data_IF_168534566232
#
_entry.id   IF_168534566232
#
_cell.length_a   1.000
_cell.length_b   1.000
_cell.length_c   1.000
_cell.angle_alpha   90.00
_cell.angle_beta   90.00
_cell.angle_gamma   90.00
#
_symmetry.space_group_name_H-M   'P 1'
#
loop_
_entity.id
_entity.type
_entity.pdbx_description
1 polymer ?
#
# COMPACT_ATOMS: atom_id res chain seq x y z
N UNK A 1 -0.42 25.03 -56.43
CA UNK A 1 -2.03 25.64 -56.61
C UNK A 1 -2.36 26.50 -54.74
N UNK A 2 -1.64 27.74 -54.99
CA UNK A 2 -2.82 29.20 -54.69
C UNK A 2 -3.73 29.03 -53.62
N UNK A 3 -3.92 30.04 -53.05
CA UNK A 3 -3.57 31.02 -52.19
C UNK A 3 -4.51 31.59 -51.03
N UNK A 4 -4.19 32.13 -50.33
CA UNK A 4 -5.00 33.08 -49.24
C UNK A 4 -6.53 32.81 -48.55
N UNK A 5 -7.35 33.44 -47.52
CA UNK A 5 -6.99 34.73 -47.08
C UNK A 5 -7.57 34.20 -45.45
N UNK A 6 -6.92 34.92 -44.89
CA UNK A 6 -7.84 34.86 -42.91
C UNK A 6 -8.85 35.99 -43.24
N UNK A 7 -9.36 36.67 -41.85
CA UNK A 7 -10.96 36.51 -41.37
C UNK A 7 -11.79 37.71 -41.35
N UNK A 8 -12.78 37.85 -40.92
CA UNK A 8 -13.83 39.10 -40.36
C UNK A 8 -14.23 39.18 -39.16
N UNK A 9 -14.48 39.89 -38.06
CA UNK A 9 -14.73 40.31 -37.34
C UNK A 9 -16.26 41.32 -37.76
N UNK A 10 -16.86 41.05 -37.19
CA UNK A 10 -18.21 42.24 -37.00
C UNK A 10 -18.60 42.85 -35.51
N UNK A 11 -18.43 44.22 -35.07
CA UNK A 11 -18.32 44.96 -34.20
C UNK A 11 -19.88 45.72 -34.49
N UNK A 12 -21.00 45.72 -33.42
CA UNK A 12 -21.79 47.16 -34.02
C UNK A 12 -22.15 47.12 -32.41
N UNK A 13 -21.72 48.60 -32.06
CA UNK A 13 -21.92 49.74 -31.35
C UNK A 13 -23.49 49.69 -31.59
N UNK A 14 -24.20 50.19 -30.62
CA UNK A 14 -25.31 51.71 -30.70
C UNK A 14 -25.97 51.96 -29.52
N UNK A 15 -26.06 53.26 -29.44
CA UNK A 15 -25.60 54.21 -27.92
C UNK A 15 -26.95 54.11 -26.94
N UNK A 16 -26.21 54.87 -25.80
CA UNK A 16 -27.03 55.18 -24.70
C UNK A 16 -27.97 56.10 -25.11
N UNK A 17 -28.94 56.77 -24.69
CA UNK A 17 -29.60 58.36 -24.06
C UNK A 17 -30.72 57.38 -23.07
N UNK A 18 -30.33 58.59 -21.59
CA UNK A 18 -30.99 58.49 -20.34
C UNK A 18 -32.16 59.43 -20.42
N UNK A 19 -32.96 58.67 -19.29
CA UNK A 19 -33.73 59.75 -18.53
C UNK A 19 -34.56 58.88 -17.50
N UNK A 20 -34.64 59.17 -16.60
CA UNK A 20 -35.82 59.37 -14.87
C UNK A 20 -35.61 58.12 -14.13
N UNK A 21 -35.24 58.43 -12.62
CA UNK A 21 -35.55 57.86 -11.41
C UNK A 21 -36.78 58.42 -10.24
N UNK A 22 -37.65 57.97 -9.47
CA UNK A 22 -36.73 57.45 -8.68
C UNK A 22 -37.46 56.28 -8.08
N UNK A 23 -37.07 55.38 -6.24
CA UNK A 23 -37.48 54.83 -5.77
C UNK A 23 -38.49 54.05 -5.95
N UNK A 24 -38.29 52.56 -5.23
CA UNK A 24 -39.05 51.52 -3.93
C UNK A 24 -37.57 50.48 -3.50
N UNK A 25 -37.74 50.98 -2.31
CA UNK A 25 -36.48 49.34 -1.87
C UNK A 25 -37.87 48.71 -1.19
N UNK A 26 -37.70 47.29 -1.57
CA UNK A 26 -38.22 46.31 -0.94
C UNK A 26 -37.40 44.99 -1.26
N UNK A 27 -36.51 44.35 0.19
CA UNK A 27 -36.05 43.13 0.31
C UNK A 27 -36.33 41.91 -0.78
N UNK A 28 -35.57 42.02 -1.83
CA UNK A 28 -35.32 40.22 -1.78
C UNK A 28 -34.87 39.27 -0.87
N UNK A 29 -35.11 38.85 0.01
CA UNK A 29 -34.85 37.54 0.43
C UNK A 29 -34.76 36.35 -0.44
N UNK A 30 -34.00 35.57 -0.25
CA UNK A 30 -33.04 34.47 -0.91
C UNK A 30 -34.00 33.58 -1.64
N UNK A 31 -34.28 33.47 -2.51
CA UNK A 31 -34.61 31.90 -3.11
C UNK A 31 -34.73 30.93 -2.58
N UNK A 32 -36.24 29.91 -1.74
CA UNK A 32 -36.24 28.90 -1.72
C UNK A 32 -35.44 28.08 -2.03
N UNK A 33 -34.14 27.53 -1.58
CA UNK A 33 -33.82 25.88 -2.00
C UNK A 33 -34.42 24.95 -2.22
N UNK A 34 -35.39 24.93 -3.49
CA UNK A 34 -36.03 23.18 -3.67
C UNK A 34 -35.32 22.15 -3.14
N UNK A 35 -34.87 21.44 -2.24
CA UNK A 35 -34.86 20.34 -1.93
C UNK A 35 -34.82 19.64 -3.30
N UNK A 36 -33.82 18.85 -3.83
CA UNK A 36 -34.10 17.83 -5.19
C UNK A 36 -34.47 16.65 -4.69
N UNK A 37 -34.65 16.14 -3.46
CA UNK A 37 -35.66 15.16 -2.74
C UNK A 37 -36.39 15.21 -2.22
N UNK A 38 -37.88 14.77 -2.15
CA UNK A 38 -38.98 15.05 -1.67
C UNK A 38 -39.10 13.68 -0.94
N UNK A 39 -38.30 12.57 -0.55
CA UNK A 39 -38.27 11.58 0.77
C UNK A 39 -37.59 12.41 1.87
N UNK A 40 -38.61 12.07 3.43
CA UNK A 40 -38.42 12.27 4.41
C UNK A 40 -37.01 11.74 4.71
N UNK A 41 -35.50 12.30 4.93
CA UNK A 41 -34.89 11.56 5.58
C UNK A 41 -35.58 10.83 7.04
N UNK A 42 -35.74 9.71 7.01
CA UNK A 42 -35.55 8.61 7.98
C UNK A 42 -35.08 9.00 9.45
N UNK A 43 -34.99 9.55 10.62
CA UNK A 43 -33.68 9.71 11.28
C UNK A 43 -33.50 7.91 11.40
N UNK A 44 -31.98 7.32 10.86
CA UNK A 44 -31.40 6.28 11.23
C UNK A 44 -31.12 6.38 12.66
N UNK A 45 -31.79 5.57 13.43
CA UNK A 45 -31.78 5.11 14.46
C UNK A 45 -30.32 5.06 14.81
N UNK A 46 -29.82 5.93 15.43
CA UNK A 46 -27.94 5.52 15.69
C UNK A 46 -27.83 5.34 17.15
N UNK A 47 -28.07 3.72 17.13
CA UNK A 47 -27.36 3.20 18.61
C UNK A 47 -26.50 2.21 18.07
N UNK A 48 -25.47 3.09 18.10
CA UNK A 48 -24.38 2.10 18.20
C UNK A 48 -22.90 3.09 18.15
N UNK A 49 -21.59 2.88 18.70
CA UNK A 49 -20.51 3.23 19.21
C UNK A 49 -20.25 2.50 17.37
N UNK A 50 -18.81 3.14 17.13
CA UNK A 50 -18.24 2.31 16.07
C UNK A 50 -17.61 0.83 16.27
N UNK A 51 -18.07 0.09 15.46
CA UNK A 51 -17.54 -1.13 14.97
C UNK A 51 -16.75 -1.61 15.84
N UNK A 52 -16.87 -2.08 16.92
CA UNK A 52 -15.00 -3.27 17.67
C UNK A 52 -14.75 -3.63 16.83
N UNK A 53 -13.00 -3.52 17.11
CA UNK A 53 -11.77 -4.24 16.30
C UNK A 53 -11.82 -4.76 15.31
N UNK A 54 -11.99 -3.71 14.26
CA UNK A 54 -11.89 -3.76 12.44
C UNK A 54 -10.52 -4.50 12.35
N UNK A 55 -10.75 -5.36 11.16
CA UNK A 55 -9.35 -5.91 11.17
C UNK A 55 -9.92 -6.97 9.99
N UNK A 56 -8.39 -7.82 10.25
CA UNK A 56 -8.37 -8.97 8.99
C UNK A 56 -8.90 -10.15 9.89
N UNK A 57 -10.33 -10.49 9.21
CA UNK A 57 -11.02 -11.50 9.82
C UNK A 57 -10.11 -13.01 9.33
N UNK A 58 -9.83 -13.04 7.57
CA UNK A 58 -9.36 -14.14 6.99
C UNK A 58 -8.33 -13.43 5.96
N UNK A 59 -7.93 -13.76 5.38
CA UNK A 59 -6.38 -14.25 4.15
C UNK A 59 -6.23 -15.07 3.40
N UNK A 60 -6.14 -15.22 2.17
CA UNK A 60 -6.13 -16.11 1.40
C UNK A 60 -4.97 -15.70 0.25
N UNK A 61 -4.08 -16.40 -0.05
CA UNK A 61 -2.44 -16.22 -0.98
C UNK A 61 -2.53 -16.59 -2.02
N UNK A 62 -2.71 -16.44 -3.36
CA UNK A 62 -2.44 -16.98 -4.48
C UNK A 62 -1.32 -16.66 -4.91
N UNK A 63 -0.04 -17.62 -5.47
CA UNK A 63 1.16 -17.62 -6.42
C UNK A 63 1.06 -18.78 -7.60
N UNK A 64 1.65 -18.52 -8.73
CA UNK A 64 2.06 -19.20 -9.84
C UNK A 64 2.56 -20.60 -9.54
N UNK A 65 2.05 -21.62 -10.24
CA UNK A 65 2.78 -22.81 -9.72
C UNK A 65 4.09 -23.01 -10.28
N UNK A 66 4.31 -21.99 -11.20
CA UNK A 66 5.94 -22.35 -11.46
C UNK A 66 6.96 -21.35 -11.01
N UNK A 67 8.04 -21.39 -10.78
CA UNK A 67 9.48 -20.27 -10.82
C UNK A 67 10.38 -21.15 -11.49
N UNK A 68 11.46 -20.23 -11.51
CA UNK A 68 12.93 -20.00 -11.71
C UNK A 68 13.47 -20.38 -10.21
N UNK A 69 14.52 -20.88 -10.20
CA UNK A 69 15.46 -21.20 -9.03
C UNK A 69 16.42 -20.06 -9.67
N UNK A 70 16.85 -18.97 -8.40
CA UNK A 70 17.46 -18.29 -8.61
C UNK A 70 19.17 -18.49 -8.50
N UNK A 71 19.48 -19.69 -8.40
CA UNK A 71 21.05 -20.33 -8.14
C UNK A 71 21.18 -20.67 -10.12
N UNK A 72 20.16 -21.04 -10.28
CA UNK A 72 20.26 -20.97 -11.89
C UNK A 72 20.04 -20.35 -12.67
N UNK A 73 19.38 -18.56 -12.22
CA UNK A 73 19.34 -17.61 -12.88
C UNK A 73 20.72 -16.73 -12.72
N UNK A 74 21.55 -17.27 -11.43
CA UNK A 74 22.88 -16.52 -11.48
C UNK A 74 23.52 -17.06 -12.61
N UNK A 75 23.77 -18.38 -12.78
CA UNK A 75 24.48 -19.08 -13.78
C UNK A 75 24.13 -18.41 -15.00
N UNK A 76 22.64 -18.69 -15.50
CA UNK A 76 22.27 -17.59 -16.91
C UNK A 76 22.83 -16.40 -17.19
N UNK A 77 22.51 -15.98 -16.18
CA UNK A 77 22.97 -14.33 -16.11
C UNK A 77 24.34 -14.20 -16.12
N UNK A 78 25.27 -15.17 -16.57
CA UNK A 78 26.72 -14.93 -16.08
C UNK A 78 27.50 -14.23 -15.09
N UNK A 79 26.65 -14.33 -13.28
CA UNK A 79 27.02 -13.44 -12.78
C UNK A 79 27.14 -14.37 -11.00
N UNK A 80 28.29 -14.05 -10.49
CA UNK A 80 28.85 -14.59 -9.40
C UNK A 80 27.94 -15.00 -8.31
N UNK A 81 28.24 -16.54 -8.29
CA UNK A 81 27.59 -17.34 -7.38
C UNK A 81 27.15 -16.19 -5.65
N UNK A 82 26.20 -16.31 -5.48
CA UNK A 82 25.49 -15.65 -4.19
C UNK A 82 25.25 -14.34 -4.59
N UNK A 83 24.99 -13.87 -5.89
CA UNK A 83 24.66 -12.55 -6.35
C UNK A 83 22.96 -12.08 -5.77
N UNK A 84 21.81 -13.46 -6.19
CA UNK A 84 20.90 -13.27 -6.05
C UNK A 84 20.52 -13.56 -4.69
N UNK A 85 20.94 -15.11 -4.03
CA UNK A 85 20.79 -15.80 -3.15
C UNK A 85 20.89 -15.30 -2.18
N UNK A 86 22.52 -14.53 -1.98
CA UNK A 86 22.77 -13.76 -0.52
C UNK A 86 22.88 -12.41 -0.87
N UNK A 87 23.37 -11.89 -1.92
CA UNK A 87 23.22 -9.99 -1.71
C UNK A 87 22.14 -9.69 -2.15
N UNK A 88 20.51 -10.16 -2.90
CA UNK A 88 19.50 -9.85 -2.85
C UNK A 88 18.46 -10.45 -1.81
N UNK A 89 19.17 -12.06 -1.50
CA UNK A 89 18.38 -12.98 -0.72
C UNK A 89 17.14 -13.43 -1.00
N UNK A 90 16.91 -13.74 -2.43
CA UNK A 90 16.01 -14.50 -2.83
C UNK A 90 16.70 -16.12 -3.21
N UNK A 91 15.88 -17.15 -3.19
CA UNK A 91 15.80 -18.08 -3.15
C UNK A 91 15.07 -18.81 -4.84
N UNK A 92 13.93 -18.19 -4.97
CA UNK A 92 13.13 -18.65 -6.03
C UNK A 92 12.30 -17.63 -6.62
N UNK A 93 11.84 -17.20 -7.75
CA UNK A 93 10.87 -16.19 -8.17
C UNK A 93 9.68 -17.08 -9.20
N UNK A 94 8.26 -16.73 -8.58
CA UNK A 94 7.84 -16.95 -9.52
C UNK A 94 7.31 -16.39 -10.49
N UNK A 95 6.49 -17.17 -11.47
CA UNK A 95 5.84 -16.02 -12.66
C UNK A 95 5.04 -16.72 -13.03
N UNK A 96 4.14 -15.47 -13.79
CA UNK A 96 2.77 -16.32 -14.79
C UNK A 96 3.89 -16.22 -16.54
N UNK A 97 2.51 -17.04 -17.03
CA UNK A 97 2.79 -17.58 -18.12
C UNK A 97 1.34 -16.63 -19.09
N UNK A 98 1.46 -16.34 -20.17
CA UNK A 98 0.70 -15.39 -21.32
C UNK A 98 -0.87 -16.15 -20.76
N UNK A 99 -1.52 -17.37 -19.77
CA UNK A 99 -2.72 -17.92 -19.57
C UNK A 99 -2.66 -17.51 -18.25
N UNK A 100 -2.46 -16.30 -17.38
CA UNK A 100 -2.61 -16.00 -16.05
C UNK A 100 -2.18 -14.71 -16.36
N UNK A 101 -3.62 -13.53 -16.35
CA UNK A 101 -3.40 -11.77 -15.86
C UNK A 101 -4.08 -11.78 -14.50
N UNK A 102 -3.54 -10.03 -14.63
CA UNK A 102 -4.07 -9.59 -13.25
C UNK A 102 -5.51 -9.97 -12.92
N UNK A 103 -6.35 -10.06 -13.76
CA UNK A 103 -7.90 -10.24 -13.34
C UNK A 103 -7.67 -12.02 -12.94
N UNK A 104 -7.09 -13.14 -13.78
CA UNK A 104 -7.28 -14.40 -13.09
C UNK A 104 -6.51 -14.59 -12.00
N UNK A 105 -5.55 -13.63 -11.62
CA UNK A 105 -4.69 -13.93 -10.32
C UNK A 105 -5.85 -13.10 -9.27
N UNK A 106 -6.35 -12.04 -9.54
CA UNK A 106 -7.66 -11.85 -8.45
C UNK A 106 -8.92 -12.52 -8.35
N UNK A 107 -9.57 -13.24 -9.35
CA UNK A 107 -10.44 -14.10 -9.60
C UNK A 107 -10.32 -15.21 -8.80
N UNK A 108 -8.73 -15.76 -8.82
CA UNK A 108 -8.68 -16.97 -8.37
C UNK A 108 -8.66 -17.08 -6.71
N UNK A 109 -8.22 -15.89 -5.98
CA UNK A 109 -7.49 -15.71 -4.78
C UNK A 109 -9.19 -15.35 -4.35
N UNK A 110 -9.75 -14.46 -4.84
CA UNK A 110 -11.09 -14.29 -4.03
C UNK A 110 -12.26 -15.61 -4.14
N UNK A 111 -12.08 -16.04 -5.20
CA UNK A 111 -13.34 -17.60 -4.78
C UNK A 111 -12.46 -18.68 -3.79
N UNK A 112 -11.25 -18.74 -3.90
CA UNK A 112 -10.67 -19.53 -2.88
C UNK A 112 -10.56 -19.18 -1.60
N UNK A 113 -10.62 -17.94 -1.59
CA UNK A 113 -11.22 -17.30 0.29
C UNK A 113 -12.63 -17.45 0.59
N UNK A 114 -13.70 -17.30 -0.68
CA UNK A 114 -14.79 -17.34 -0.25
C UNK A 114 -15.56 -18.66 -0.17
N UNK A 115 -14.81 -19.89 -1.05
CA UNK A 115 -15.10 -21.01 -1.11
C UNK A 115 -14.47 -22.04 0.24
N UNK A 116 -13.21 -21.65 0.65
CA UNK A 116 -12.46 -21.91 1.78
C UNK A 116 -13.36 -21.34 3.62
N UNK A 117 -13.70 -20.42 3.06
CA UNK A 117 -14.50 -19.38 4.27
C UNK A 117 -15.91 -19.84 4.32
N UNK A 118 -16.52 -20.45 3.16
CA UNK A 118 -17.91 -20.97 3.09
C UNK A 118 -18.71 -19.67 3.23
N UNK A 119 -17.92 -18.39 2.98
CA UNK A 119 -18.76 -17.04 3.09
C UNK A 119 -20.26 -16.97 1.91
N UNK A 120 -21.24 -16.77 2.56
CA UNK A 120 -22.20 -16.68 1.09
C UNK A 120 -21.53 -15.21 0.47
N UNK A 121 -22.27 -15.10 -0.83
CA UNK A 121 -22.02 -14.05 -2.09
C UNK A 121 -22.74 -12.51 -1.53
N UNK A 122 -23.65 -13.12 -0.43
CA UNK A 122 -24.34 -11.63 -0.19
C UNK A 122 -24.39 -10.63 1.12
N UNK A 123 -23.16 -11.75 1.45
CA UNK A 123 -22.43 -11.02 2.84
C UNK A 123 -21.31 -9.75 2.77
N UNK A 124 -21.10 -9.77 1.40
CA UNK A 124 -19.93 -8.45 0.84
C UNK A 124 -20.58 -7.34 0.22
N UNK A 125 -20.32 -6.64 1.18
CA UNK A 125 -21.09 -4.79 0.94
C UNK A 125 -20.06 -3.92 0.45
N UNK A 126 -18.51 -4.24 0.11
CA UNK A 126 -17.43 -3.28 -0.41
C UNK A 126 -16.30 -4.47 -0.50
N UNK A 127 -16.21 -4.21 -2.31
CA UNK A 127 -15.20 -4.64 -2.76
C UNK A 127 -13.84 -4.08 -3.60
N UNK A 128 -12.69 -3.88 -3.01
CA UNK A 128 -11.65 -3.26 -3.72
C UNK A 128 -10.40 -3.67 -3.79
N UNK A 129 -9.73 -3.21 -5.37
CA UNK A 129 -8.69 -3.90 -5.84
C UNK A 129 -7.38 -3.10 -5.36
N UNK A 130 -5.98 -3.24 -4.78
CA UNK A 130 -5.39 -2.31 -5.05
C UNK A 130 -3.98 -3.46 -6.05
N UNK A 131 -3.78 -2.70 -7.19
CA UNK A 131 -2.94 -3.16 -8.41
C UNK A 131 -1.98 -1.71 -8.66
N UNK A 132 -0.59 -1.99 -9.68
CA UNK A 132 -0.11 -1.59 -10.50
C UNK A 132 0.22 -2.18 -12.04
N UNK A 133 -0.26 -3.00 -11.90
CA UNK A 133 -0.44 -4.28 -13.31
C UNK A 133 -2.13 -3.68 -13.73
N UNK A 134 -1.48 -3.18 -14.89
CA UNK A 134 -2.81 -2.04 -15.19
C UNK A 134 -2.49 -2.79 -17.17
N UNK A 135 -3.96 -3.27 -17.28
CA UNK A 135 -4.37 -4.42 -18.63
C UNK A 135 -5.51 -3.10 -19.67
N UNK A 136 -6.47 -2.69 -18.43
CA UNK A 136 -7.12 -1.47 -18.67
C UNK A 136 -6.82 -0.09 -19.04
N UNK A 137 -7.27 0.89 -19.21
CA UNK A 137 -6.72 2.14 -18.47
C UNK A 137 -8.23 2.87 -17.73
N UNK A 138 -9.59 2.00 -18.03
CA UNK A 138 -10.45 3.05 -17.78
C UNK A 138 -11.36 1.49 -16.91
N UNK A 139 -11.43 0.54 -17.32
CA UNK A 139 -12.01 -0.72 -16.76
C UNK A 139 -11.32 -1.14 -15.39
N UNK A 140 -12.05 -1.04 -14.33
CA UNK A 140 -11.27 -1.60 -12.88
C UNK A 140 -11.38 -3.13 -13.22
N UNK A 141 -10.17 -4.00 -12.93
CA UNK A 141 -10.26 -5.27 -12.19
C UNK A 141 -11.32 -5.76 -11.13
N UNK A 142 -11.92 -4.33 -10.48
CA UNK A 142 -12.94 -5.00 -9.76
C UNK A 142 -14.42 -5.30 -10.49
N UNK A 143 -14.48 -4.29 -11.66
CA UNK A 143 -15.81 -4.81 -12.18
C UNK A 143 -15.81 -6.13 -12.99
N UNK A 144 -14.24 -6.81 -13.19
CA UNK A 144 -14.32 -8.24 -13.76
C UNK A 144 -14.47 -9.11 -12.58
N UNK A 145 -14.02 -8.92 -11.08
CA UNK A 145 -14.16 -9.73 -10.03
C UNK A 145 -15.82 -9.89 -9.83
N UNK A 146 -16.70 -8.56 -10.70
CA UNK A 146 -18.14 -8.56 -10.22
C UNK A 146 -19.09 -9.72 -10.69
N UNK A 147 -18.02 -10.86 -11.67
CA UNK A 147 -18.88 -11.60 -12.44
C UNK A 147 -18.85 -13.28 -11.01
N UNK A 148 -17.79 -12.99 -10.13
CA UNK A 148 -18.17 -14.00 -9.29
C UNK A 148 -19.43 -13.77 -8.69
N UNK A 149 -20.19 -12.57 -8.28
CA UNK A 149 -21.04 -11.71 -7.04
C UNK A 149 -22.17 -12.09 -8.30
N UNK A 150 -22.14 -11.60 -9.30
CA UNK A 150 -23.83 -11.24 -10.32
C UNK A 150 -24.49 -12.49 -10.03
N UNK A 151 -24.44 -13.51 -10.53
CA UNK A 151 -25.33 -14.51 -10.53
C UNK A 151 -25.98 -15.28 -9.05
N UNK A 152 -25.64 -14.62 -7.76
CA UNK A 152 -25.95 -14.61 -6.72
C UNK A 152 -26.98 -13.41 -6.56
N UNK A 153 -26.82 -11.85 -7.21
CA UNK A 153 -28.08 -11.16 -7.23
C UNK A 153 -27.57 -10.05 -6.70
N UNK A 154 -26.10 -10.12 -5.80
CA UNK A 154 -25.75 -9.40 -4.92
C UNK A 154 -24.67 -8.26 -5.78
N UNK A 155 -25.31 -7.25 -6.14
CA UNK A 155 -24.60 -6.60 -7.28
C UNK A 155 -24.46 -4.70 -6.43
N UNK A 156 -25.17 -4.74 -5.46
CA UNK A 156 -24.50 -3.42 -4.49
C UNK A 156 -23.36 -3.66 -4.03
N UNK A 157 -22.18 -3.46 -4.30
CA UNK A 157 -20.82 -3.70 -3.83
C UNK A 157 -19.73 -2.48 -3.62
N UNK A 158 -19.70 -1.52 -3.12
CA UNK A 158 -18.78 -0.58 -2.89
C UNK A 158 -17.33 -0.97 -3.62
N UNK A 159 -16.51 0.25 -4.04
CA UNK A 159 -15.10 0.03 -4.25
C UNK A 159 -14.99 0.16 -5.79
N UNK A 160 -13.57 0.52 -5.96
CA UNK A 160 -13.18 0.38 -7.08
C UNK A 160 -11.51 -0.12 -7.35
N UNK A 161 -10.69 -0.06 -8.17
CA UNK A 161 -9.39 -0.28 -8.24
C UNK A 161 -8.73 1.10 -7.65
N UNK A 162 -7.84 0.96 -6.90
CA UNK A 162 -6.61 1.88 -6.52
C UNK A 162 -5.22 2.23 -6.50
N UNK A 163 -4.26 2.35 -6.88
CA UNK A 163 -3.10 2.79 -7.73
C UNK A 163 -2.26 3.54 -7.14
N UNK A 164 -1.00 2.96 -6.21
CA UNK A 164 0.20 3.83 -6.48
C UNK A 164 1.22 2.89 -5.82
N UNK A 165 1.56 2.14 -7.60
CA UNK A 165 2.81 1.25 -7.22
C UNK A 165 2.63 0.22 -5.72
N UNK A 166 3.38 -0.29 -5.76
CA UNK A 166 3.24 -0.73 -4.22
C UNK A 166 2.60 -1.17 -3.50
N UNK A 167 1.86 0.45 -3.14
CA UNK A 167 0.89 1.07 -2.20
C UNK A 167 -0.78 0.63 -2.23
N UNK A 168 -0.86 0.04 -3.25
CA UNK A 168 -2.59 0.08 -3.57
C UNK A 168 -3.13 -0.56 -2.82
N UNK A 169 -2.86 -2.16 -2.61
CA UNK A 169 -2.98 -2.35 -1.39
C UNK A 169 -3.50 -2.13 -0.20
N UNK A 170 -2.39 -1.43 0.54
CA UNK A 170 -2.79 -0.77 1.77
C UNK A 170 -3.66 0.19 1.43
N UNK A 171 -3.83 0.97 0.62
CA UNK A 171 -4.43 2.19 0.32
C UNK A 171 -6.06 1.30 0.52
N UNK A 172 -5.75 -0.09 -0.14
CA UNK A 172 -7.53 -0.68 -0.43
C UNK A 172 -7.93 -1.44 1.41
N UNK A 173 -7.05 -1.34 1.82
CA UNK A 173 -7.40 -1.55 3.64
C UNK A 173 -7.97 -0.38 4.36
N UNK A 174 -7.25 0.19 4.14
CA UNK A 174 -7.38 1.55 4.47
C UNK A 174 -8.70 1.88 4.53
N UNK A 175 -9.15 2.06 2.87
CA UNK A 175 -10.46 2.26 2.65
C UNK A 175 -11.77 1.35 3.12
N UNK A 176 -11.28 0.22 3.13
CA UNK A 176 -12.20 -0.49 3.62
C UNK A 176 -12.79 -0.81 5.32
N UNK A 177 -11.51 -0.25 5.83
CA UNK A 177 -11.53 -0.02 7.32
C UNK A 177 -12.10 1.38 7.62
N UNK A 178 -12.34 2.27 6.94
CA UNK A 178 -12.87 3.60 6.83
C UNK A 178 -14.34 3.51 6.60
N UNK A 179 -14.73 2.47 5.50
CA UNK A 179 -16.25 2.26 5.16
C UNK A 179 -16.70 1.85 6.31
N UNK A 180 -15.92 0.55 6.88
CA UNK A 180 -16.90 -0.26 7.98
C UNK A 180 -17.08 0.65 9.39
N UNK A 181 -16.09 1.79 9.91
CA UNK A 181 -16.09 2.71 10.47
C UNK A 181 -16.83 3.67 10.26
N UNK A 182 -17.48 4.19 8.93
CA UNK A 182 -18.74 5.23 8.44
C UNK A 182 -20.14 4.88 9.18
N UNK A 183 -21.02 6.25 8.88
CA UNK A 183 -22.23 5.91 8.57
C UNK A 183 -22.80 5.13 7.48
N UNK A 184 -22.00 4.73 6.31
CA UNK A 184 -22.25 4.15 5.22
C UNK A 184 -22.12 2.69 5.48
N UNK A 185 -21.59 2.34 6.28
CA UNK A 185 -21.83 1.02 6.72
C UNK A 185 -22.87 0.11 7.22
N UNK A 186 -23.27 -0.78 6.15
CA UNK A 186 -24.92 -1.51 5.87
C UNK A 186 -24.33 -3.10 7.06
N UNK A 187 -23.34 -3.32 7.77
CA UNK A 187 -23.10 -4.40 8.07
C UNK A 187 -22.66 -5.60 7.51
N UNK A 188 -22.27 -5.53 6.12
CA UNK A 188 -22.02 -6.35 5.22
C UNK A 188 -20.31 -6.30 5.81
N UNK A 189 -19.26 -7.35 5.57
CA UNK A 189 -18.27 -7.73 5.41
C UNK A 189 -17.68 -6.62 3.86
N UNK A 190 -16.54 -5.96 3.89
CA UNK A 190 -15.33 -5.60 3.09
C UNK A 190 -14.24 -6.51 2.59
N UNK A 191 -14.09 -6.71 1.42
CA UNK A 191 -12.93 -7.35 0.49
C UNK A 191 -11.94 -6.19 0.08
N UNK A 192 -10.79 -6.86 0.63
CA UNK A 192 -9.68 -6.18 -0.28
C UNK A 192 -8.87 -7.48 -0.76
N UNK A 193 -8.82 -7.02 -2.15
CA UNK A 193 -7.59 -7.58 -3.19
C UNK A 193 -6.30 -6.77 -3.51
N UNK A 194 -5.04 -7.82 -3.53
CA UNK A 194 -4.34 -7.12 -3.80
C UNK A 194 -3.31 -8.44 -4.86
N UNK A 195 -2.79 -7.53 -5.88
CA UNK A 195 -2.34 -8.73 -6.53
C UNK A 195 -1.38 -7.86 -7.95
N UNK A 196 -0.49 -8.75 -7.94
CA UNK A 196 0.47 -7.95 -9.64
C UNK A 196 1.10 -9.02 -9.59
N UNK A 197 1.59 -8.74 -11.43
CA UNK A 197 2.53 -9.31 -12.17
C UNK A 197 4.14 -8.33 -12.30
N UNK A 198 5.04 -8.69 -11.34
CA UNK A 198 6.26 -7.57 -11.21
C UNK A 198 7.81 -8.16 -12.08
N UNK A 199 7.11 -7.48 -13.47
CA UNK A 199 7.95 -7.81 -14.35
C UNK A 199 9.25 -6.89 -15.14
N UNK A 200 10.68 -7.09 -15.61
CA UNK A 200 11.39 -5.89 -15.56
C UNK A 200 12.22 -6.64 -16.65
N UNK A 201 12.84 -5.44 -17.56
CA UNK A 201 13.73 -5.87 -18.21
C UNK A 201 14.90 -6.65 -18.47
N UNK A 202 15.27 -7.19 -19.77
CA UNK A 202 16.78 -8.01 -19.00
C UNK A 202 17.59 -7.15 -18.09
N UNK A 203 18.64 -7.22 -17.21
CA UNK A 203 19.06 -7.27 -16.36
C UNK A 203 19.13 -6.98 -14.77
N UNK A 204 19.82 -6.06 -13.90
CA UNK A 204 19.70 -5.94 -12.55
C UNK A 204 18.64 -6.22 -11.97
N UNK A 205 17.45 -5.51 -12.23
CA UNK A 205 16.08 -6.54 -11.77
C UNK A 205 15.41 -7.09 -11.98
N UNK A 206 15.66 -7.63 -13.29
CA UNK A 206 14.69 -9.10 -13.44
C UNK A 206 15.18 -10.17 -12.32
N UNK A 207 15.88 -10.32 -11.76
CA UNK A 207 15.66 -10.96 -10.12
C UNK A 207 15.09 -10.73 -9.02
N UNK A 208 14.20 -9.41 -9.15
CA UNK A 208 13.22 -9.60 -8.58
C UNK A 208 12.07 -9.13 -8.64
N UNK A 209 11.70 -9.50 -9.98
CA UNK A 209 10.36 -9.90 -10.30
C UNK A 209 9.71 -11.06 -9.38
N UNK A 210 8.33 -11.73 -9.62
CA UNK A 210 7.61 -12.23 -9.20
C UNK A 210 6.40 -11.57 -9.35
N UNK A 211 5.26 -12.77 -9.03
CA UNK A 211 3.41 -12.63 -9.18
C UNK A 211 2.91 -13.39 -7.70
N UNK A 212 1.46 -12.67 -7.99
CA UNK A 212 0.52 -13.40 -6.88
C UNK A 212 -0.50 -12.04 -6.38
N UNK A 213 -1.38 -13.01 -6.25
CA UNK A 213 -2.49 -11.95 -5.20
C UNK A 213 -2.46 -12.30 -3.96
N UNK A 214 -3.03 -11.68 -3.23
CA UNK A 214 -3.95 -11.79 -1.97
C UNK A 214 -5.20 -11.45 -1.57
N UNK A 215 -6.20 -12.16 -1.02
CA UNK A 215 -7.69 -11.66 -0.86
C UNK A 215 -7.55 -11.64 1.13
N UNK A 216 -8.41 -10.41 1.35
CA UNK A 216 -7.92 -10.04 2.74
C UNK A 216 -10.00 -10.05 3.38
N UNK A 217 -10.49 -10.59 3.61
CA UNK A 217 -11.51 -10.03 4.42
C UNK A 217 -11.81 -9.02 5.62
N UNK A 218 -12.49 -8.11 5.36
CA UNK A 218 -12.31 -7.45 6.84
C UNK A 218 -13.70 -6.69 7.50
N UNK A 219 -13.46 -7.26 8.46
CA UNK A 219 -14.62 -6.99 9.51
C UNK A 219 -14.86 -6.54 10.87
N UNK A 220 -15.65 -6.40 11.66
CA UNK A 220 -15.72 -6.08 13.10
C UNK A 220 -15.41 -7.51 14.05
N UNK A 221 -14.25 -7.78 15.21
CA UNK A 221 -14.40 -8.24 16.20
C UNK A 221 -13.32 -9.13 15.71
N UNK A 222 -11.99 -8.94 14.50
CA UNK A 222 -11.32 -9.47 14.22
C UNK A 222 -9.91 -9.80 14.93
N UNK A 223 -9.14 -11.06 14.56
CA UNK A 223 -8.10 -11.40 15.37
C UNK A 223 -7.17 -10.88 15.14
N UNK A 224 -7.09 -9.98 14.12
CA UNK A 224 -5.76 -9.01 13.25
C UNK A 224 -6.48 -7.49 13.39
N UNK A 225 -6.23 -7.02 14.39
CA UNK A 225 -7.30 -5.36 14.72
C UNK A 225 -6.72 -4.53 14.11
N UNK A 226 -6.86 -3.40 13.38
CA UNK A 226 -6.22 -1.98 12.68
C UNK A 226 -5.96 -1.55 14.51
N UNK A 227 -4.76 -0.92 14.99
CA UNK A 227 -4.43 -0.28 15.94
C UNK A 227 -4.85 1.01 15.05
N UNK A 228 -6.15 1.58 16.16
CA UNK A 228 -6.94 3.20 15.80
C UNK A 228 -6.00 4.19 15.99
N UNK A 229 -6.22 4.78 14.65
CA UNK A 229 -5.34 6.36 14.89
C UNK A 229 -3.54 6.31 14.58
N UNK A 230 -3.39 5.26 14.38
CA UNK A 230 -1.72 4.74 14.72
C UNK A 230 -1.42 4.17 13.10
N UNK A 231 -2.00 5.27 11.83
CA UNK A 231 -0.90 5.41 11.03
C UNK A 231 -0.33 6.23 11.33
N UNK A 232 0.62 5.92 10.30
CA UNK A 232 2.29 6.71 10.33
C UNK A 232 2.38 6.68 8.76
N UNK A 233 2.27 7.61 8.24
CA UNK A 233 2.27 8.35 6.41
C UNK A 233 2.67 8.80 5.78
N UNK A 234 3.64 8.77 4.70
CA UNK A 234 4.76 9.90 4.49
C UNK A 234 4.08 10.12 2.46
N UNK A 235 4.29 10.62 2.03
CA UNK A 235 4.27 10.65 0.42
C UNK A 235 4.68 11.96 -0.11
N UNK A 236 5.62 11.98 -0.93
CA UNK A 236 6.98 12.65 -1.76
C UNK A 236 6.32 12.48 -3.78
N UNK A 237 6.62 13.81 -4.28
CA UNK A 237 6.42 13.69 -5.45
C UNK A 237 8.06 13.02 -6.19
N UNK A 238 8.27 11.69 -6.48
CA UNK A 238 9.72 11.20 -6.77
C UNK A 238 9.29 10.56 -8.01
N UNK A 239 10.36 10.03 -8.81
CA UNK A 239 10.58 9.45 -10.38
C UNK A 239 11.79 8.64 -9.74
N UNK A 240 11.45 7.19 -8.63
CA UNK A 240 12.23 6.60 -8.54
C UNK A 240 12.40 5.04 -8.81
N UNK A 241 10.64 4.71 -9.07
CA UNK A 241 10.09 3.86 -10.28
C UNK A 241 8.79 4.32 -10.44
N UNK A 242 8.85 4.03 -11.66
CA UNK A 242 7.12 4.53 -12.42
C UNK A 242 7.60 3.73 -14.28
N UNK A 243 6.07 3.72 -14.31
CA UNK A 243 5.42 3.24 -15.76
C UNK A 243 4.96 4.04 -17.22
N UNK A 244 5.92 4.74 -17.14
CA UNK A 244 5.27 5.84 -18.03
C UNK A 244 5.30 5.73 -19.60
N UNK A 245 5.55 4.00 -19.95
CA UNK A 245 4.87 3.68 -21.36
C UNK A 245 3.80 2.98 -21.65
N UNK A 246 2.79 3.54 -21.94
CA UNK A 246 2.10 2.67 -21.74
C UNK A 246 1.92 1.38 -22.82
N UNK A 247 2.46 0.86 -24.04
CA UNK A 247 2.87 0.22 -24.36
C UNK A 247 3.75 -1.01 -23.95
N UNK A 248 4.39 -0.90 -22.61
CA UNK A 248 5.65 -1.92 -21.73
C UNK A 248 4.70 -2.03 -20.55
N UNK A 249 4.93 -3.29 -20.12
CA UNK A 249 4.76 -3.64 -18.92
C UNK A 249 6.17 -3.38 -17.99
N UNK A 250 7.06 -2.69 -18.69
CA UNK A 250 8.23 -2.66 -17.81
C UNK A 250 8.33 -1.16 -17.23
N UNK A 251 8.64 -1.21 -15.74
CA UNK A 251 8.87 0.29 -15.60
C UNK A 251 10.16 0.70 -15.59
N UNK A 252 10.39 2.41 -15.60
CA UNK A 252 11.66 2.90 -15.51
C UNK A 252 12.13 2.76 -14.03
N UNK A 253 13.25 2.88 -14.04
CA UNK A 253 13.71 2.64 -12.43
C UNK A 253 14.88 3.29 -12.57
N UNK A 254 14.98 3.94 -11.51
CA UNK A 254 16.25 4.04 -10.69
C UNK A 254 16.79 3.88 -9.31
N UNK A 255 17.72 2.70 -9.35
CA UNK A 255 17.53 1.26 -8.28
C UNK A 255 18.47 1.83 -7.19
N UNK A 256 19.23 3.03 -6.99
CA UNK A 256 19.76 3.54 -6.32
C UNK A 256 18.83 4.51 -5.36
N UNK A 257 18.09 5.28 -6.31
CA UNK A 257 16.89 6.37 -6.19
C UNK A 257 15.94 5.36 -5.31
N UNK A 258 15.31 4.17 -5.32
CA UNK A 258 14.17 3.64 -4.75
C UNK A 258 15.14 3.35 -3.56
N UNK A 259 16.10 3.09 -3.46
CA UNK A 259 16.40 2.30 -2.34
C UNK A 259 16.27 3.98 -1.12
N UNK A 260 16.86 4.90 -1.99
CA UNK A 260 17.16 5.70 -0.89
C UNK A 260 15.76 6.54 -0.50
N UNK A 261 14.56 6.64 -1.72
CA UNK A 261 13.21 7.03 -1.27
C UNK A 261 12.39 5.58 -0.04
N UNK A 262 12.50 4.59 -0.27
CA UNK A 262 12.19 3.69 0.58
C UNK A 262 12.75 3.89 1.93
N UNK A 263 13.50 4.12 2.37
CA UNK A 263 14.83 4.03 3.48
C UNK A 263 14.03 5.82 4.12
N UNK A 264 13.97 6.51 3.57
CA UNK A 264 13.65 7.57 3.59
C UNK A 264 12.46 7.96 4.00
N UNK A 265 10.99 7.01 3.08
CA UNK A 265 10.18 7.04 3.82
C UNK A 265 9.79 6.28 4.83
N UNK A 266 10.21 5.25 4.86
CA UNK A 266 10.02 4.60 6.35
C UNK A 266 10.71 5.25 7.76
N UNK A 267 11.73 5.67 7.54
CA UNK A 267 12.16 7.42 8.93
C UNK A 267 11.06 7.99 9.10
N UNK A 268 10.63 8.59 7.81
CA UNK A 268 9.42 9.52 8.17
C UNK A 268 7.83 9.06 8.99
N UNK A 269 7.26 7.55 8.25
CA UNK A 269 6.65 6.84 8.44
C UNK A 269 6.60 6.23 9.87
N UNK A 270 7.73 5.87 10.54
CA UNK A 270 8.26 5.37 11.80
C UNK A 270 7.94 6.46 12.60
N UNK A 271 8.70 7.92 12.38
CA UNK A 271 8.78 8.70 12.91
C UNK A 271 7.42 9.40 13.47
N UNK A 272 6.07 9.51 12.68
CA UNK A 272 4.80 9.40 12.37
C UNK A 272 4.19 8.77 14.05
N UNK A 273 4.43 7.27 13.21
CA UNK A 273 3.89 6.32 14.00
C UNK A 273 3.94 6.68 15.37
N UNK A 274 5.66 6.62 15.55
CA UNK A 274 5.82 6.93 17.05
C UNK A 274 5.58 7.80 18.01
N UNK A 275 5.46 8.89 16.87
CA UNK A 275 4.83 10.57 17.82
C UNK A 275 3.01 10.21 17.74
N UNK A 276 2.21 9.56 16.97
CA UNK A 276 0.92 9.08 17.57
C UNK A 276 0.35 8.43 18.40
N UNK A 277 1.45 6.84 18.58
CA UNK A 277 1.37 6.52 20.07
C UNK A 277 1.69 7.10 20.88
N UNK A 278 2.83 7.25 21.08
CA UNK A 278 3.41 8.23 22.41
C UNK A 278 2.44 9.63 23.10
N UNK A 279 1.42 9.52 21.77
CA UNK A 279 0.45 10.77 22.21
C UNK A 279 -0.78 10.00 23.18
N UNK A 280 -1.06 8.96 22.52
CA UNK A 280 -1.83 7.99 22.74
C UNK A 280 -1.51 7.63 24.69
N UNK A 281 -0.28 6.87 24.69
CA UNK A 281 -0.08 6.78 25.60
C UNK A 281 0.06 7.98 26.91
N UNK A 282 0.82 9.38 26.39
CA UNK A 282 0.30 10.21 27.11
C UNK A 282 -0.87 10.91 27.62
N UNK A 283 -2.10 10.21 26.47
CA UNK A 283 -3.19 10.66 27.09
C UNK A 283 -4.01 9.56 28.02
N UNK A 284 -2.75 8.06 27.95
CA UNK A 284 -3.27 7.21 28.82
C UNK A 284 -2.44 7.36 30.23
N UNK A 285 -1.45 8.20 30.68
CA UNK A 285 -0.61 8.53 31.33
C UNK A 285 0.71 7.96 31.97
N UNK A 286 0.89 7.57 30.81
CA UNK A 286 2.04 6.37 30.11
C UNK A 286 3.12 7.30 29.35
N UNK A 287 4.06 7.59 30.30
CA UNK A 287 5.03 8.56 29.54
C UNK A 287 6.83 7.52 29.57
N UNK A 288 6.84 7.33 28.44
CA UNK A 288 7.89 6.13 27.76
C UNK A 288 7.95 6.58 26.13
N UNK A 289 9.29 6.22 25.55
CA UNK A 289 9.21 6.13 24.28
C UNK A 289 8.99 5.17 23.55
N UNK A 290 8.38 4.94 22.46
CA UNK A 290 8.11 3.83 21.52
C UNK A 290 9.83 3.21 21.04
N UNK A 291 9.54 2.18 20.95
CA UNK A 291 11.07 1.62 20.27
C UNK A 291 10.52 0.02 19.75
N UNK A 292 11.62 -0.76 19.11
CA UNK A 292 11.12 -2.01 18.37
C UNK A 292 11.08 -2.93 19.23
N UNK A 293 11.34 -2.26 20.76
CA UNK A 293 10.77 -3.64 21.44
C UNK A 293 9.75 -3.70 21.88
N UNK A 294 8.55 -2.66 21.70
CA UNK A 294 7.07 -2.38 21.49
C UNK A 294 6.44 -3.31 20.86
N UNK A 295 7.48 -3.83 19.64
CA UNK A 295 6.65 -4.60 18.32
C UNK A 295 6.78 -5.99 18.70
N UNK A 296 6.01 -7.01 18.44
CA UNK A 296 6.11 -8.39 18.94
C UNK A 296 6.93 -9.03 17.38
N UNK A 297 6.74 -8.42 16.35
CA UNK A 297 6.57 -8.51 14.64
C UNK A 297 6.71 -7.41 14.34
N UNK A 298 7.76 -7.51 13.14
CA UNK A 298 7.71 -6.39 12.53
C UNK A 298 7.68 -6.69 10.70
N UNK A 299 6.74 -6.64 9.97
CA UNK A 299 6.34 -6.72 8.62
C UNK A 299 6.89 -5.77 7.42
N UNK A 300 7.56 -5.88 6.25
CA UNK A 300 7.77 -5.31 5.91
C UNK A 300 6.82 -5.06 3.84
N UNK A 301 6.84 -4.42 3.55
CA UNK A 301 7.16 -4.67 1.54
C UNK A 301 8.55 -4.84 1.25
N UNK A 302 8.38 -6.02 0.47
CA UNK A 302 9.95 -7.28 0.18
C UNK A 302 9.84 -7.31 -1.18
N UNK A 303 10.61 -5.77 -1.47
CA UNK A 303 10.86 -6.33 -3.22
C UNK A 303 12.18 -7.21 -3.51
N UNK A 304 12.91 -7.30 -2.10
CA UNK A 304 14.02 -8.32 -1.86
C UNK A 304 14.41 -8.62 -0.38
N UNK A 305 14.61 -9.93 0.08
CA UNK A 305 15.20 -10.16 1.43
C UNK A 305 15.68 -9.26 2.02
N UNK A 306 16.94 -8.98 1.37
CA UNK A 306 18.09 -7.80 1.69
C UNK A 306 17.56 -6.55 2.38
N UNK A 307 16.97 -6.17 1.47
CA UNK A 307 16.39 -4.74 1.66
C UNK A 307 15.37 -4.63 3.16
N UNK A 308 14.85 -5.91 3.02
CA UNK A 308 13.95 -5.81 4.51
C UNK A 308 14.68 -6.35 5.76
N UNK A 309 15.95 -6.83 5.60
CA UNK A 309 17.18 -6.98 6.73
C UNK A 309 17.51 -5.45 6.68
N UNK A 310 17.89 -4.86 5.93
CA UNK A 310 18.40 -3.37 6.07
C UNK A 310 17.12 -2.39 6.75
N UNK A 311 16.41 -2.91 6.55
CA UNK A 311 14.82 -1.98 7.16
C UNK A 311 14.43 -1.88 8.46
N UNK A 312 14.60 -2.87 9.00
CA UNK A 312 14.89 -3.20 10.29
C UNK A 312 15.96 -2.39 10.70
N UNK A 313 16.79 -2.94 10.19
CA UNK A 313 18.45 -2.29 11.03
C UNK A 313 18.02 -0.69 10.92
N UNK A 314 17.67 -0.08 10.11
CA UNK A 314 17.23 1.40 10.07
C UNK A 314 16.19 2.03 10.53
N UNK A 315 15.49 0.64 11.32
CA UNK A 315 14.49 1.44 12.31
C UNK A 315 15.01 0.99 13.46
N UNK A 316 15.93 0.07 13.75
CA UNK A 316 16.86 0.42 15.21
C UNK A 316 18.12 1.83 15.26
N UNK A 317 18.13 1.99 14.06
CA UNK A 317 19.28 3.21 14.05
C UNK A 317 18.50 4.26 14.42
N UNK A 318 16.57 4.48 13.96
CA UNK A 318 16.32 5.84 14.34
C UNK A 318 15.72 5.74 15.70
N UNK A 319 15.52 4.42 16.55
CA UNK A 319 15.70 3.92 17.49
C UNK A 319 16.84 4.68 18.70
N UNK A 320 17.95 3.86 18.26
CA UNK A 320 19.49 4.63 18.53
C UNK A 320 19.07 6.14 18.82
N UNK A 321 19.48 7.07 17.48
CA UNK A 321 18.87 8.18 17.46
C UNK A 321 18.22 8.93 18.42
N UNK A 322 17.21 8.63 18.67
CA UNK A 322 16.27 9.22 19.69
C UNK A 322 16.29 8.91 21.23
N UNK A 323 16.98 7.71 21.29
CA UNK A 323 17.15 7.23 22.68
C UNK A 323 18.11 8.33 23.72
N UNK A 324 18.29 8.36 25.31
CA UNK A 324 18.71 9.18 25.42
C UNK A 324 20.88 9.14 25.57
N UNK A 325 21.77 9.56 25.93
CA UNK A 325 22.88 9.34 26.32
C UNK A 325 22.86 8.17 26.48
N UNK A 326 22.81 7.76 27.67
CA UNK A 326 22.92 6.33 28.92
C UNK A 326 21.91 5.59 28.04
N UNK A 327 20.81 5.06 26.95
CA UNK A 327 20.26 4.05 26.55
C UNK A 327 21.38 3.60 25.29
N UNK A 328 21.51 5.02 24.61
CA UNK A 328 22.88 4.88 23.45
C UNK A 328 23.80 4.00 23.80
N UNK A 329 24.69 4.83 24.68
CA UNK A 329 26.21 3.75 25.41
C UNK A 329 25.90 2.69 25.80
N UNK A 330 24.63 2.48 26.71
CA UNK A 330 24.46 1.30 27.42
C UNK A 330 24.49 -0.67 26.00
N UNK A 331 22.81 0.18 25.29
CA UNK A 331 22.40 -0.58 24.72
C UNK A 331 23.03 -0.60 23.05
N UNK A 332 23.40 0.47 22.40
CA UNK A 332 23.61 0.17 20.78
C UNK A 332 25.09 0.52 20.80
N UNK A 333 25.92 -0.29 21.48
CA UNK A 333 27.30 -0.27 21.23
C UNK A 333 27.71 -0.36 19.82
N UNK A 334 28.52 -0.14 19.49
CA UNK A 334 29.09 0.41 17.95
C UNK A 334 28.62 1.33 17.31
N UNK A 335 27.40 1.63 17.62
CA UNK A 335 26.15 2.50 16.88
C UNK A 335 26.79 4.30 16.71
N UNK A 336 27.63 4.50 18.15
CA UNK A 336 28.38 6.10 19.02
C UNK A 336 28.98 6.50 17.34
N UNK A 337 30.19 5.90 16.37
CA UNK A 337 30.39 6.17 14.95
C UNK A 337 29.38 6.93 14.03
N UNK A 338 28.16 6.94 14.17
CA UNK A 338 27.08 7.48 13.31
C UNK A 338 26.42 8.29 13.85
N UNK A 339 26.46 8.73 14.67
CA UNK A 339 25.37 9.23 15.63
C UNK A 339 25.40 11.06 14.88
N UNK A 340 26.17 11.66 14.13
CA UNK A 340 26.48 12.70 13.70
C UNK A 340 26.64 12.63 12.50
N UNK A 341 26.30 11.50 11.84
CA UNK A 341 26.14 11.55 10.01
C UNK A 341 24.98 12.44 9.69
N UNK A 342 24.98 13.09 8.68
CA UNK A 342 23.49 13.75 8.29
C UNK A 342 23.16 12.55 7.26
N UNK A 343 21.62 12.68 7.50
CA UNK A 343 20.53 11.97 6.82
C UNK A 343 21.00 11.54 5.74
N UNK A 344 21.26 12.28 5.06
CA UNK A 344 21.28 12.03 3.23
C UNK A 344 22.90 10.93 3.20
N UNK A 345 23.78 11.04 3.91
CA UNK A 345 25.02 10.34 4.04
C UNK A 345 24.71 9.20 4.34
N UNK A 346 23.54 8.88 5.24
CA UNK A 346 23.37 7.29 6.31
C UNK A 346 22.60 6.30 5.12
N UNK A 347 21.82 6.83 3.75
CA UNK A 347 21.39 5.69 2.92
C UNK A 347 22.19 5.09 2.30
N UNK A 348 23.53 5.63 2.11
CA UNK A 348 24.71 4.61 0.99
C UNK A 348 26.13 4.08 1.74
N UNK A 349 26.09 4.34 3.05
CA UNK A 349 27.18 4.24 4.28
C UNK A 349 27.17 2.67 4.04
N UNK A 350 27.96 2.39 3.50
CA UNK A 350 28.76 0.62 3.54
C UNK A 350 29.17 -0.16 5.28
N UNK A 351 29.37 1.22 5.87
CA UNK A 351 29.95 0.43 7.24
C UNK A 351 28.75 0.89 8.30
N UNK A 352 28.22 1.64 7.92
CA UNK A 352 26.97 2.18 8.44
C UNK A 352 26.26 0.51 8.61
N UNK A 353 25.91 0.37 6.87
CA UNK A 353 24.91 -0.86 6.86
C UNK A 353 25.46 -2.12 7.82
N UNK A 354 26.70 -2.51 7.76
CA UNK A 354 27.17 -3.50 8.24
C UNK A 354 27.17 -3.29 9.84
N UNK A 355 27.36 -2.29 10.60
CA UNK A 355 27.16 -2.39 11.99
C UNK A 355 25.97 -1.94 12.22
N UNK A 356 24.80 -1.73 11.53
CA UNK A 356 23.25 -1.52 11.99
C UNK A 356 22.81 -3.21 11.94
N UNK A 357 23.24 -4.07 10.56
CA UNK A 357 23.09 -5.50 10.32
C UNK A 357 23.77 -6.28 11.48
N UNK A 358 24.79 -6.09 11.65
CA UNK A 358 25.12 -6.91 12.84
C UNK A 358 24.63 -6.52 14.37
N UNK A 359 24.12 -5.29 14.52
CA UNK A 359 23.74 -4.72 15.64
C UNK A 359 21.90 -5.02 15.91
N UNK A 360 21.26 -5.44 14.78
CA UNK A 360 19.93 -5.44 14.37
C UNK A 360 19.66 -7.00 14.80
N UNK A 361 20.90 -8.18 14.21
CA UNK A 361 20.83 -9.15 13.82
C UNK A 361 19.16 -10.51 14.31
N UNK A 362 19.79 -10.16 15.67
CA UNK A 362 18.85 -11.27 17.00
C UNK A 362 17.41 -10.53 16.67
N UNK A 363 17.34 -9.17 16.50
CA UNK A 363 15.69 -8.65 16.86
C UNK A 363 15.25 -9.19 15.15
N UNK A 364 15.57 -9.30 13.64
CA UNK A 364 15.60 -9.21 13.07
C UNK A 364 14.85 -10.74 12.71
N UNK A 365 16.03 -11.83 13.24
CA UNK A 365 15.67 -13.16 13.29
C UNK A 365 14.53 -13.55 14.38
N UNK A 366 14.14 -12.53 15.54
CA UNK A 366 12.84 -13.28 15.74
C UNK A 366 11.56 -12.28 15.57
N UNK A 367 11.77 -10.79 15.14
CA UNK A 367 10.46 -10.02 14.77
C UNK A 367 10.34 -9.74 13.48
N UNK A 368 10.74 -10.40 12.76
CA UNK A 368 10.99 -10.19 10.86
C UNK A 368 11.19 -11.50 10.05
N UNK A 369 12.35 -12.44 10.41
CA UNK A 369 12.57 -13.14 9.19
C UNK A 369 11.74 -13.79 8.93
N UNK A 370 11.07 -14.54 9.96
CA UNK A 370 9.58 -15.57 9.70
C UNK A 370 9.11 -14.87 8.25
N UNK A 371 8.56 -13.20 8.41
CA UNK A 371 7.59 -13.27 7.47
C UNK A 371 8.32 -13.09 5.89
N UNK A 372 9.60 -13.79 5.77
CA UNK A 372 10.25 -13.52 4.74
C UNK A 372 10.05 -14.85 3.43
N UNK A 373 9.32 -15.92 4.38
CA UNK A 373 9.60 -17.04 3.72
C UNK A 373 8.70 -17.13 2.35
N UNK A 374 7.41 -16.42 1.90
CA UNK A 374 7.14 -16.42 0.57
C UNK A 374 8.10 -15.77 -0.22
N UNK A 375 8.50 -14.50 0.22
CA UNK A 375 9.30 -13.59 -0.75
C UNK A 375 10.40 -14.10 -1.14
N UNK A 376 11.46 -15.09 -0.24
CA UNK A 376 12.22 -15.71 -0.59
C UNK A 376 12.31 -16.52 -1.89
N UNK A 377 10.99 -17.35 -1.54
CA UNK A 377 10.73 -18.48 -2.42
C UNK A 377 9.63 -18.20 -3.82
N UNK A 378 9.24 -16.61 -3.87
CA UNK A 378 8.00 -16.69 -5.02
C UNK A 378 8.31 -14.95 -5.73
N UNK A 379 9.40 -14.15 -4.87
CA UNK A 379 9.89 -12.74 -5.14
C UNK A 379 8.62 -11.44 -5.24
N UNK A 380 8.95 -10.49 -5.77
CA UNK A 380 8.18 -9.17 -5.34
C UNK A 380 6.74 -9.40 -6.27
N UNK A 381 5.73 -9.38 -5.54
CA UNK A 381 4.55 -9.38 -5.55
C UNK A 381 3.87 -8.07 -5.76
N UNK A 382 4.92 -7.42 -5.54
CA UNK A 382 4.33 -5.69 -5.57
C UNK A 382 3.23 -5.69 -4.24
N UNK A 383 1.93 -4.88 -4.65
CA UNK A 383 1.11 -4.77 -3.75
C UNK A 383 0.55 -5.32 -2.96
N UNK A 384 0.67 -6.87 -2.99
CA UNK A 384 0.31 -8.02 -1.88
C UNK A 384 1.79 -8.59 -1.23
N UNK A 385 3.06 -7.64 -1.74
CA UNK A 385 4.35 -8.60 -1.19
C UNK A 385 4.67 -8.02 0.57
N UNK A 386 3.42 -7.20 0.66
CA UNK A 386 3.39 -6.81 2.55
C UNK A 386 2.72 -7.56 3.09
N UNK A 387 1.63 -8.07 2.24
CA UNK A 387 0.38 -9.42 2.89
C UNK A 387 0.67 -10.65 2.59
N UNK A 388 1.94 -10.55 1.57
CA UNK A 388 2.48 -12.48 1.15
C UNK A 388 3.29 -12.11 2.97
N UNK A 389 3.56 -11.18 2.97
CA UNK A 389 4.95 -11.69 4.49
C UNK A 389 3.75 -11.71 5.64
N UNK A 390 2.58 -11.10 5.70
CA UNK A 390 1.78 -10.91 6.78
C UNK A 390 1.44 -12.70 6.84
N UNK A 391 1.33 -13.56 5.79
CA UNK A 391 1.00 -14.87 5.31
C UNK A 391 1.73 -15.41 5.81
N UNK A 392 3.12 -15.18 5.52
CA UNK A 392 4.25 -16.15 6.34
C UNK A 392 4.18 -16.46 7.41
N UNK A 393 4.20 -14.71 8.20
CA UNK A 393 3.90 -14.89 9.45
C UNK A 393 3.00 -15.83 10.27
N UNK A 394 1.95 -15.46 9.87
CA UNK A 394 0.76 -16.61 10.35
C UNK A 394 1.03 -17.99 10.41
N UNK A 395 1.43 -18.52 8.78
CA UNK A 395 2.22 -20.06 8.55
C UNK A 395 2.73 -20.55 9.58
N UNK A 396 3.69 -19.72 10.23
CA UNK A 396 4.66 -20.17 11.29
C UNK A 396 4.18 -19.80 12.71
#
# INVERSE_FOLDING_TARGET
>A
MQRLLTPAKRVLQLKRVLQGAPAMLTHLLPAAHHRFSTVPTVPLAKTGSWPKDVGILALEVYFPAQYVDQTDLEKYNNVEAGRYTVGLGQTRMGFCSVKEDINSLCLTVVQQLMERTKLPWDAVGRLEVGTETIIDKSKAVKTVLMELFQDSGNTDIEGIDTTNACYGGTASLFNAANWMESSSWDGRYAMVVCGDIAVYPSGNARPTGGAGAVAMLIGPEAPLVLERGLRGTHMENVYDFYKPDGASEYPMVDGKLSIQCYIRALDRCYTVYRQKIQNQWKQAGINRTFTLDDLQFMIFHSPFCKLVQKSLARLMYNDFLSASSDTQSSRYKGLEAFRGLKLEDTYTNKDMDKALLKASLDMFNKKTKASLYLSTHNGNTYTSSLYGCLASLLSQ
#
